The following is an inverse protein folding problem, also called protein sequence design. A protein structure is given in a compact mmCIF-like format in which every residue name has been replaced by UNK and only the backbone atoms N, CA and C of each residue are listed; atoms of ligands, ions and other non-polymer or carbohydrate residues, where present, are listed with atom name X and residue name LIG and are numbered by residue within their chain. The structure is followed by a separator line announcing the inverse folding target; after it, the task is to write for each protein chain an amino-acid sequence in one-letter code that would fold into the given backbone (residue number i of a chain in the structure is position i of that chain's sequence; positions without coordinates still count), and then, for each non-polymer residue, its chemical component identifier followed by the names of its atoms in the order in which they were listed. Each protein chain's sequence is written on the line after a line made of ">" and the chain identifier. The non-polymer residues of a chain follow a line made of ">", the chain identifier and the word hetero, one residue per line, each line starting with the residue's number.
data_IF_663683573775
#
_entry.id   IF_663683573775
#
_cell.length_a   1.000
_cell.length_b   1.000
_cell.length_c   1.000
_cell.angle_alpha   90.00
_cell.angle_beta   90.00
_cell.angle_gamma   90.00
#
_symmetry.space_group_name_H-M   'P 1'
#
loop_
_entity.id
_entity.type
_entity.pdbx_description
1 polymer ?
#
# COMPACT_ATOMS: atom_id res chain seq x y z
N UNK A 1 -31.70 46.56 28.28
CA UNK A 1 -31.24 45.38 29.64
C UNK A 1 -31.23 44.34 28.93
N UNK A 2 -31.70 43.70 28.20
CA UNK A 2 -31.90 42.27 27.40
C UNK A 2 -30.75 41.67 26.45
N UNK A 3 -30.03 43.00 25.93
CA UNK A 3 -28.97 42.44 24.86
C UNK A 3 -27.57 42.28 25.82
N UNK A 4 -27.78 42.71 26.97
CA UNK A 4 -26.85 42.89 27.55
C UNK A 4 -26.43 41.46 28.49
N UNK A 5 -27.74 41.36 28.91
CA UNK A 5 -27.88 39.71 29.21
C UNK A 5 -27.84 38.56 28.77
N UNK A 6 -27.88 38.89 27.39
CA UNK A 6 -27.90 37.68 26.53
C UNK A 6 -26.08 37.72 25.96
N UNK A 7 -25.51 38.28 25.71
CA UNK A 7 -24.16 38.25 25.48
C UNK A 7 -23.39 37.80 26.75
N UNK A 8 -23.65 38.46 28.34
CA UNK A 8 -22.88 37.70 28.96
C UNK A 8 -23.74 36.33 29.54
N UNK A 9 -24.83 35.87 29.08
CA UNK A 9 -24.78 34.24 28.81
C UNK A 9 -24.26 33.42 27.63
N UNK A 10 -23.92 34.02 27.03
CA UNK A 10 -23.11 33.84 25.57
C UNK A 10 -21.47 33.63 25.99
N UNK A 11 -20.99 34.36 26.47
CA UNK A 11 -20.16 34.69 27.14
C UNK A 11 -19.71 33.56 28.34
N UNK A 12 -20.63 33.50 28.99
CA UNK A 12 -20.69 32.46 29.80
C UNK A 12 -20.33 30.71 29.62
N UNK A 13 -21.15 30.46 28.22
CA UNK A 13 -21.45 29.72 27.51
C UNK A 13 -20.24 29.30 26.79
N UNK A 14 -19.27 30.10 25.99
CA UNK A 14 -18.21 30.30 25.47
C UNK A 14 -16.76 29.66 26.08
N UNK A 15 -17.27 30.15 27.50
CA UNK A 15 -16.03 29.23 28.85
C UNK A 15 -16.38 27.65 29.09
N UNK A 16 -17.51 27.18 28.84
CA UNK A 16 -18.01 25.97 29.25
C UNK A 16 -17.14 25.29 28.12
N UNK A 17 -17.18 25.11 26.89
CA UNK A 17 -16.44 24.45 26.08
C UNK A 17 -14.90 24.51 26.54
N UNK A 18 -13.94 23.67 27.07
CA UNK A 18 -12.65 23.56 26.92
C UNK A 18 -11.71 23.55 25.90
N UNK A 19 -11.37 25.32 25.73
CA UNK A 19 -10.57 25.63 24.79
C UNK A 19 -9.35 24.42 24.45
N UNK A 20 -9.07 23.63 25.31
CA UNK A 20 -8.06 22.46 25.47
C UNK A 20 -8.27 21.01 24.31
N UNK A 21 -9.90 21.41 24.16
CA UNK A 21 -10.54 20.43 23.69
C UNK A 21 -10.97 20.60 22.11
N UNK A 22 -11.54 21.56 22.20
CA UNK A 22 -11.36 22.95 20.80
C UNK A 22 -10.14 22.33 19.78
N UNK A 23 -8.97 22.89 20.47
CA UNK A 23 -7.62 22.74 20.46
C UNK A 23 -7.41 21.36 19.65
N UNK A 24 -7.50 20.55 20.79
CA UNK A 24 -7.26 19.00 20.21
C UNK A 24 -7.99 18.69 18.93
N UNK A 25 -9.34 19.13 18.67
CA UNK A 25 -10.24 18.78 18.40
C UNK A 25 -9.70 19.27 16.76
N UNK A 26 -9.22 20.99 16.82
CA UNK A 26 -8.45 22.01 15.46
C UNK A 26 -7.31 20.92 15.05
N UNK A 27 -6.21 20.32 16.40
CA UNK A 27 -4.67 20.09 15.77
C UNK A 27 -5.19 18.53 15.26
N UNK A 28 -6.56 18.09 15.32
CA UNK A 28 -6.56 17.12 14.29
C UNK A 28 -7.34 17.38 13.05
N UNK A 29 -6.31 17.98 12.18
CA UNK A 29 -6.93 18.38 10.90
C UNK A 29 -7.54 16.97 10.22
N UNK A 30 -9.18 16.99 9.70
CA UNK A 30 -9.74 15.84 9.08
C UNK A 30 -9.20 15.86 7.85
N UNK A 31 -8.30 17.17 7.05
CA UNK A 31 -7.39 17.45 5.85
C UNK A 31 -6.36 16.23 5.83
N UNK A 32 -5.63 15.53 6.91
CA UNK A 32 -4.60 15.55 7.41
C UNK A 32 -4.78 13.49 6.95
N UNK A 33 -5.66 13.30 7.23
CA UNK A 33 -5.34 11.81 7.25
C UNK A 33 -5.55 11.15 6.14
N UNK A 34 -6.61 11.85 5.48
CA UNK A 34 -7.21 11.45 3.86
C UNK A 34 -5.76 11.95 2.88
N UNK A 35 -5.32 13.08 3.29
CA UNK A 35 -4.19 13.26 2.26
C UNK A 35 -2.76 12.82 2.63
N UNK A 36 -2.71 12.31 3.99
CA UNK A 36 -1.44 11.37 4.31
C UNK A 36 -1.47 10.05 3.30
N UNK A 37 -3.16 9.19 2.94
CA UNK A 37 -3.31 8.24 2.56
C UNK A 37 -3.18 8.20 0.87
N UNK A 38 -3.70 9.38 0.46
CA UNK A 38 -3.59 9.73 -0.98
C UNK A 38 -2.19 9.45 -1.41
N UNK A 39 -1.22 10.38 -0.49
CA UNK A 39 0.69 10.33 -0.60
C UNK A 39 1.01 8.95 -0.36
N UNK A 40 0.52 8.17 0.70
CA UNK A 40 0.85 7.18 0.43
C UNK A 40 0.11 6.13 -0.64
N UNK A 41 -0.72 6.07 -1.37
CA UNK A 41 -0.81 5.35 -2.86
C UNK A 41 -0.37 5.90 -3.54
N UNK A 42 0.22 7.55 -3.72
CA UNK A 42 0.92 7.90 -4.82
C UNK A 42 2.28 7.47 -4.24
N UNK A 43 2.55 6.77 -3.09
CA UNK A 43 4.28 6.69 -3.07
C UNK A 43 4.45 5.07 -3.79
N UNK A 44 3.42 4.24 -3.38
CA UNK A 44 2.95 2.72 -4.02
C UNK A 44 3.10 3.05 -5.76
N UNK A 45 2.62 3.91 -6.39
CA UNK A 45 2.81 3.78 -7.74
C UNK A 45 3.85 4.44 -8.17
N UNK A 46 4.18 5.41 -7.59
CA UNK A 46 5.77 6.13 -7.98
C UNK A 46 6.83 4.82 -7.84
N UNK A 47 6.73 4.11 -7.07
CA UNK A 47 7.66 2.71 -6.73
C UNK A 47 7.01 1.96 -7.75
N UNK A 48 6.18 1.77 -7.82
CA UNK A 48 6.20 0.43 -8.84
C UNK A 48 6.36 1.08 -10.67
N UNK A 49 6.02 1.90 -10.78
CA UNK A 49 6.46 2.79 -11.79
C UNK A 49 7.69 2.76 -12.23
N UNK A 50 8.82 3.23 -10.99
CA UNK A 50 10.06 3.26 -10.84
C UNK A 50 10.54 1.54 -11.34
N UNK A 51 10.33 0.95 -10.29
CA UNK A 51 10.71 -0.37 -10.37
C UNK A 51 10.09 -0.93 -11.79
N UNK A 52 9.32 -0.60 -12.81
CA UNK A 52 9.02 -1.66 -13.80
C UNK A 52 9.67 -1.30 -14.96
N UNK A 53 10.69 -0.08 -15.21
CA UNK A 53 11.32 -0.11 -16.48
C UNK A 53 12.32 -1.47 -15.76
N UNK A 54 12.50 -1.32 -14.66
CA UNK A 54 14.14 -2.31 -14.88
C UNK A 54 13.68 -3.83 -15.05
N UNK A 55 12.85 -4.28 -14.55
CA UNK A 55 12.70 -5.77 -14.96
C UNK A 55 12.35 -5.69 -16.59
N UNK A 56 11.93 -4.96 -17.66
CA UNK A 56 12.33 -5.30 -19.11
C UNK A 56 13.62 -4.87 -19.44
N UNK A 57 13.95 -3.96 -18.72
CA UNK A 57 15.61 -3.49 -18.62
C UNK A 57 16.19 -4.92 -18.53
N UNK A 58 15.95 -5.46 -17.61
CA UNK A 58 16.72 -6.81 -17.45
C UNK A 58 16.55 -8.10 -18.47
N UNK A 59 15.63 -7.93 -19.09
CA UNK A 59 15.31 -8.74 -20.63
C UNK A 59 17.01 -8.78 -21.24
N UNK A 60 17.11 -7.64 -21.50
CA UNK A 60 18.20 -7.26 -22.38
C UNK A 60 19.91 -7.78 -21.99
N UNK A 61 19.48 -7.60 -20.08
CA UNK A 61 21.08 -8.12 -19.77
C UNK A 61 20.75 -9.36 -19.63
N UNK A 62 19.93 -10.27 -19.39
CA UNK A 62 20.10 -11.43 -18.85
C UNK A 62 20.05 -12.34 -20.54
N UNK A 63 21.18 -13.25 -20.13
CA UNK A 63 21.38 -14.29 -21.75
C UNK A 63 20.20 -15.43 -21.46
N UNK A 64 20.18 -16.21 -20.35
CA UNK A 64 19.17 -17.24 -20.42
C UNK A 64 17.70 -17.09 -20.51
N UNK A 65 17.39 -17.96 -21.28
CA UNK A 65 15.78 -17.93 -21.89
C UNK A 65 14.61 -17.83 -20.61
N UNK A 66 15.35 -18.71 -20.18
CA UNK A 66 14.73 -18.87 -18.58
C UNK A 66 14.51 -17.57 -18.11
N UNK A 67 15.38 -16.80 -17.65
CA UNK A 67 15.89 -15.70 -17.02
C UNK A 67 14.85 -14.48 -17.74
N UNK A 68 15.09 -14.55 -18.80
CA UNK A 68 14.13 -13.14 -19.66
C UNK A 68 12.87 -14.07 -19.68
N UNK A 69 12.37 -14.86 -19.56
CA UNK A 69 10.50 -15.23 -19.56
C UNK A 69 10.36 -14.88 -17.84
N UNK A 70 10.86 -15.43 -17.10
CA UNK A 70 10.73 -14.75 -15.53
C UNK A 70 10.72 -13.22 -15.08
N UNK A 71 11.81 -12.25 -16.09
CA UNK A 71 11.52 -11.11 -15.90
C UNK A 71 10.57 -10.33 -16.88
N UNK A 72 10.11 -10.90 -18.37
CA UNK A 72 9.07 -10.85 -18.68
C UNK A 72 7.83 -11.13 -17.87
N UNK A 73 7.47 -11.85 -17.17
CA UNK A 73 6.42 -12.18 -16.20
C UNK A 73 6.11 -11.71 -15.36
N UNK A 74 7.36 -11.03 -14.19
CA UNK A 74 7.06 -10.69 -13.21
C UNK A 74 7.12 -8.86 -13.91
N UNK A 75 7.37 -7.86 -14.74
CA UNK A 75 7.64 -7.33 -15.54
C UNK A 75 6.06 -6.63 -15.95
N UNK A 76 5.81 -7.65 -16.77
CA UNK A 76 3.95 -8.00 -17.29
C UNK A 76 3.18 -7.75 -15.91
N UNK A 77 3.11 -8.47 -14.97
CA UNK A 77 2.04 -8.41 -13.01
C UNK A 77 2.66 -6.80 -12.51
N UNK A 78 4.06 -6.17 -13.03
CA UNK A 78 4.03 -5.02 -12.14
C UNK A 78 2.95 -3.99 -13.24
N UNK A 79 3.17 -3.93 -14.53
CA UNK A 79 1.94 -3.27 -15.12
C UNK A 79 0.65 -3.62 -14.93
N UNK A 80 0.13 -4.63 -14.82
CA UNK A 80 -0.86 -5.14 -14.15
C UNK A 80 -1.51 -4.30 -12.54
N UNK A 81 -0.13 -4.18 -11.55
CA UNK A 81 -0.21 -3.98 -10.73
C UNK A 81 -0.20 -2.09 -10.89
N UNK A 82 0.54 -2.05 -11.56
CA UNK A 82 0.48 -0.78 -11.62
C UNK A 82 -0.79 0.20 -11.97
N UNK A 83 -1.17 -0.39 -13.01
CA UNK A 83 -2.83 -0.13 -13.68
C UNK A 83 -3.96 -0.40 -12.48
N UNK A 84 -3.58 -1.52 -11.68
CA UNK A 84 -4.19 -1.42 -10.38
C UNK A 84 -4.46 -0.18 -9.68
N UNK A 85 -2.91 0.49 -8.91
CA UNK A 85 -2.76 1.11 -8.15
C UNK A 85 -2.93 2.37 -8.73
N UNK A 86 -3.24 2.62 -10.02
CA UNK A 86 -3.46 4.29 -10.43
C UNK A 86 -5.01 4.07 -10.19
N UNK A 87 -5.80 2.97 -10.81
CA UNK A 87 -7.01 3.25 -10.47
C UNK A 87 -7.23 3.34 -9.12
N UNK A 88 -6.84 2.58 -8.28
CA UNK A 88 -7.22 2.49 -6.59
C UNK A 88 -6.71 4.38 -6.13
N UNK A 89 -6.23 4.89 -6.80
CA UNK A 89 -5.67 6.26 -6.07
C UNK A 89 -6.77 7.30 -6.95
N UNK A 90 -7.28 6.79 -8.00
CA UNK A 90 -8.27 7.94 -9.06
C UNK A 90 -9.48 7.48 -8.17
N UNK A 91 -9.53 6.11 -7.83
CA UNK A 91 -11.28 5.94 -7.31
C UNK A 91 -11.02 6.71 -5.24
N UNK A 92 -10.16 7.14 -4.72
CA UNK A 92 -9.81 7.93 -3.72
C UNK A 92 -10.04 9.18 -3.98
N UNK A 93 -9.46 9.74 -4.74
CA UNK A 93 -9.51 11.47 -5.63
C UNK A 93 -10.79 11.25 -5.89
N UNK A 94 -11.62 10.58 -6.12
CA UNK A 94 -12.87 10.22 -6.59
C UNK A 94 -14.34 10.86 -5.76
N UNK A 95 -14.00 10.58 -4.00
CA UNK A 95 -14.33 11.22 -2.87
C UNK A 95 -14.30 12.66 -3.06
N UNK A 96 -15.62 13.10 -3.29
CA UNK A 96 -15.54 14.04 -3.36
C UNK A 96 -16.35 15.10 -1.65
N UNK A 97 -16.11 15.68 -0.56
CA UNK A 97 -17.08 15.99 0.76
C UNK A 97 -18.09 16.48 0.27
N UNK A 98 -17.93 17.70 -0.83
CA UNK A 98 -19.26 18.42 -1.69
C UNK A 98 -20.86 17.55 -1.68
N UNK A 99 -20.48 16.54 -2.31
CA UNK A 99 -21.18 15.82 -2.64
C UNK A 99 -21.88 14.52 -2.12
N UNK A 100 -20.69 13.80 -1.30
CA UNK A 100 -20.85 13.07 -0.31
C UNK A 100 -20.75 13.11 1.35
N UNK A 101 -21.65 12.27 1.41
CA UNK A 101 -21.84 12.27 2.85
C UNK A 101 -20.12 12.02 4.00
N UNK A 102 -20.06 12.80 4.54
CA UNK A 102 -18.98 12.33 5.65
C UNK A 102 -18.38 11.04 5.94
N UNK A 103 -19.50 10.13 6.10
CA UNK A 103 -19.52 8.61 6.39
C UNK A 103 -18.97 7.79 5.24
N UNK A 104 -19.80 7.90 4.01
CA UNK A 104 -19.57 7.54 3.04
C UNK A 104 -17.82 7.67 2.58
N UNK A 105 -17.34 8.93 2.51
CA UNK A 105 -16.27 9.41 2.25
C UNK A 105 -15.07 8.41 3.16
N UNK A 106 -15.09 8.26 4.33
CA UNK A 106 -14.69 7.60 5.41
C UNK A 106 -14.14 6.30 5.19
N UNK A 107 -15.32 5.54 4.85
CA UNK A 107 -15.80 4.19 4.53
C UNK A 107 -15.12 4.05 3.21
N UNK A 108 -15.10 4.81 1.85
CA UNK A 108 -14.71 4.44 0.97
C UNK A 108 -13.65 4.58 1.11
N UNK A 109 -12.92 5.38 1.60
CA UNK A 109 -11.12 4.91 1.42
C UNK A 109 -11.07 3.87 2.50
N UNK A 110 -11.14 3.58 3.89
CA UNK A 110 -10.88 2.80 4.37
C UNK A 110 -11.17 1.42 3.99
N UNK A 111 -12.39 0.80 3.03
CA UNK A 111 -12.41 -0.17 1.97
C UNK A 111 -11.70 -0.24 0.89
N UNK A 112 -11.03 0.94 0.52
CA UNK A 112 -10.48 0.98 -0.79
C UNK A 112 -8.98 0.79 -0.66
N UNK A 113 -8.54 1.14 0.53
CA UNK A 113 -6.95 0.82 1.46
C UNK A 113 -7.14 -0.66 1.79
N UNK A 114 -8.15 -1.37 2.36
CA UNK A 114 -8.31 -3.02 2.79
C UNK A 114 -8.21 -3.35 1.27
N UNK A 115 -9.02 -3.00 0.38
CA UNK A 115 -8.85 -4.11 -0.90
C UNK A 115 -7.55 -3.47 -1.92
N UNK A 116 -6.65 -2.65 -1.67
CA UNK A 116 -5.45 -2.41 -1.89
C UNK A 116 -4.45 -3.49 -1.21
N UNK A 117 -4.26 -3.11 0.08
CA UNK A 117 -3.60 -4.07 0.85
C UNK A 117 -3.61 -5.87 0.82
N UNK A 118 -4.75 -6.08 0.57
CA UNK A 118 -5.11 -7.56 0.29
C UNK A 118 -4.94 -8.35 -0.85
N UNK A 119 -5.10 -7.36 -1.89
CA UNK A 119 -4.34 -7.55 -3.27
C UNK A 119 -3.21 -7.64 -3.83
N UNK A 120 -2.69 -6.56 -3.26
CA UNK A 120 -0.82 -6.98 -2.87
C UNK A 120 -0.57 -8.55 -2.37
N UNK A 121 -0.98 -8.35 -1.16
CA UNK A 121 -0.30 -9.51 -0.20
C UNK A 121 -0.58 -10.80 -1.20
N UNK A 122 -1.40 -10.83 -1.56
CA UNK A 122 -1.95 -12.35 -2.54
C UNK A 122 -1.20 -12.36 -3.91
N UNK A 123 -1.33 -10.74 -4.63
CA UNK A 123 -0.57 -11.27 -5.84
C UNK A 123 1.21 -11.44 -5.15
N UNK A 124 1.48 -10.85 -4.25
CA UNK A 124 2.87 -11.18 -3.28
C UNK A 124 3.29 -12.28 -3.01
N UNK A 125 2.51 -13.01 -2.76
CA UNK A 125 2.25 -14.37 -2.11
C UNK A 125 2.75 -15.14 -3.92
N UNK A 126 1.98 -14.88 -4.96
CA UNK A 126 2.12 -15.93 -5.63
C UNK A 126 3.24 -15.44 -6.64
N UNK A 127 3.65 -14.12 -6.41
CA UNK A 127 4.73 -13.46 -7.33
C UNK A 127 6.34 -13.84 -6.74
N UNK A 128 6.38 -14.07 -4.94
CA UNK A 128 7.48 -14.10 -4.66
C UNK A 128 8.30 -15.66 -5.14
N UNK A 129 8.20 -16.80 -5.55
CA UNK A 129 8.33 -17.96 -5.90
C UNK A 129 9.59 -17.57 -7.48
N UNK A 130 8.74 -16.81 -8.40
CA UNK A 130 9.44 -16.37 -9.21
C UNK A 130 10.06 -15.10 -9.04
N UNK A 131 10.16 -14.20 -8.44
CA UNK A 131 10.79 -13.14 -8.04
C UNK A 131 12.44 -13.64 -7.54
N UNK A 132 12.11 -14.74 -6.47
CA UNK A 132 13.12 -14.81 -6.25
C UNK A 132 13.99 -16.41 -7.46
N UNK A 133 13.20 -17.11 -8.07
CA UNK A 133 14.03 -17.36 -9.07
C UNK A 133 14.45 -17.26 -9.95
N UNK A 134 14.17 -15.69 -10.67
CA UNK A 134 14.59 -14.57 -11.52
C UNK A 134 15.62 -14.24 -10.98
N UNK A 135 16.20 -13.94 -9.75
CA UNK A 135 16.81 -13.56 -8.61
C UNK A 135 18.74 -14.53 -9.41
N UNK A 136 18.15 -15.64 -9.17
CA UNK A 136 18.66 -17.01 -9.24
C UNK A 136 19.58 -17.50 -9.99
N UNK A 137 18.16 -17.53 -11.20
CA UNK A 137 18.72 -17.38 -12.68
C UNK A 137 19.59 -16.23 -13.29
N UNK A 138 19.14 -15.57 -13.29
CA UNK A 138 20.08 -13.86 -12.93
C UNK A 138 21.81 -14.20 -12.46
N UNK A 139 21.79 -14.72 -11.39
CA UNK A 139 23.50 -14.68 -10.48
C UNK A 139 23.87 -16.13 -11.10
N UNK A 140 23.31 -17.43 -11.32
CA UNK A 140 23.78 -18.33 -12.39
C UNK A 140 24.17 -17.68 -13.64
N UNK A 141 23.29 -17.07 -14.45
CA UNK A 141 23.71 -16.43 -16.07
C UNK A 141 25.35 -15.48 -15.93
N UNK A 142 25.07 -14.17 -14.95
CA UNK A 142 25.75 -13.54 -14.35
C UNK A 142 27.76 -14.72 -14.20
N UNK A 143 27.36 -15.40 -13.11
CA UNK A 143 28.72 -16.40 -13.26
C UNK A 143 29.10 -17.37 -14.80
N UNK A 144 28.56 -17.45 -15.91
CA UNK A 144 28.27 -18.34 -16.38
C UNK A 144 28.28 -19.68 -16.36
N UNK A 145 27.54 -19.93 -15.46
CA UNK A 145 27.52 -21.65 -14.88
C UNK A 145 25.53 -21.97 -15.26
N UNK A 146 25.04 -21.64 -16.30
CA UNK A 146 23.73 -21.73 -16.77
C UNK A 146 23.52 -23.18 -17.08
N UNK A 147 24.52 -23.47 -17.88
CA UNK A 147 24.70 -25.23 -18.63
C UNK A 147 24.82 -26.24 -17.20
N UNK A 148 25.65 -25.60 -16.30
CA UNK A 148 25.88 -26.77 -15.13
C UNK A 148 24.70 -26.53 -14.63
N UNK A 149 24.11 -25.93 -14.16
CA UNK A 149 22.91 -25.72 -13.29
C UNK A 149 21.95 -26.57 -14.24
N UNK A 150 21.45 -26.36 -15.85
CA UNK A 150 20.76 -27.00 -16.62
C UNK A 150 21.09 -28.77 -16.43
N UNK A 151 22.01 -28.70 -15.99
CA UNK A 151 22.88 -30.55 -16.33
C UNK A 151 22.74 -31.23 -14.58
N UNK A 152 22.54 -30.40 -13.50
CA UNK A 152 22.50 -30.90 -12.37
C UNK A 152 21.43 -30.30 -11.70
N UNK A 153 20.21 -31.69 -11.33
CA UNK A 153 19.25 -31.31 -10.41
C UNK A 153 19.07 -31.00 -8.97
N UNK A 154 20.42 -31.27 -8.35
CA UNK A 154 20.87 -30.53 -7.23
C UNK A 154 20.29 -28.97 -7.23
N UNK A 155 20.76 -28.42 -8.25
CA UNK A 155 21.05 -26.84 -8.14
C UNK A 155 19.36 -26.39 -7.78
N UNK A 156 18.97 -27.06 -8.62
CA UNK A 156 17.07 -26.82 -8.42
C UNK A 156 16.67 -27.18 -7.18
N UNK A 157 16.77 -28.59 -7.13
CA UNK A 157 16.65 -28.71 -5.78
C UNK A 157 17.10 -27.43 -3.93
N UNK A 158 18.22 -26.86 -4.31
CA UNK A 158 18.83 -25.84 -3.61
C UNK A 158 17.76 -24.73 -3.73
N UNK A 159 17.62 -24.32 -5.01
CA UNK A 159 16.80 -23.32 -5.46
C UNK A 159 14.97 -23.47 -4.62
N UNK A 160 14.63 -24.89 -4.91
CA UNK A 160 13.46 -24.94 -4.58
C UNK A 160 13.30 -24.73 -3.04
N UNK A 161 13.97 -25.58 -1.98
CA UNK A 161 14.40 -25.01 -0.70
C UNK A 161 14.60 -23.85 -0.03
N UNK A 162 15.16 -23.06 -1.09
CA UNK A 162 15.99 -21.45 -0.55
C UNK A 162 14.06 -20.47 -1.03
N UNK A 163 13.34 -21.40 -2.04
CA UNK A 163 12.41 -20.99 -2.30
C UNK A 163 10.87 -20.85 -0.98
N UNK A 164 11.41 -22.63 -0.47
CA UNK A 164 10.41 -22.66 0.43
C UNK A 164 10.13 -22.02 1.83
N UNK A 165 11.82 -21.13 1.99
CA UNK A 165 12.29 -20.17 2.98
C UNK A 165 12.00 -18.84 3.03
N UNK A 166 12.56 -18.20 1.57
CA UNK A 166 12.45 -17.00 1.40
C UNK A 166 10.59 -16.79 0.72
N UNK A 167 10.21 -17.32 0.26
CA UNK A 167 8.80 -16.88 0.32
C UNK A 167 7.57 -16.44 1.54
N UNK A 168 8.23 -17.38 2.48
CA UNK A 168 7.11 -16.86 3.69
C UNK A 168 7.85 -15.95 4.07
N UNK A 169 9.31 -15.72 4.27
CA UNK A 169 9.83 -14.58 4.78
C UNK A 169 9.50 -13.21 4.30
N UNK A 170 9.35 -13.54 3.07
CA UNK A 170 8.75 -11.91 2.09
C UNK A 170 7.45 -12.01 2.71
N UNK A 171 6.85 -12.57 2.48
CA UNK A 171 4.91 -12.57 2.85
C UNK A 171 5.11 -11.87 4.49
N UNK A 172 5.63 -12.72 5.60
CA UNK A 172 5.50 -12.19 6.68
C UNK A 172 5.86 -10.59 6.41
N UNK A 173 7.05 -10.38 6.03
CA UNK A 173 7.87 -9.05 6.04
C UNK A 173 6.98 -7.69 4.99
N UNK A 174 6.48 -8.48 3.98
CA UNK A 174 4.98 -7.49 3.03
C UNK A 174 4.12 -7.11 4.08
N UNK A 175 3.45 -7.79 4.99
CA UNK A 175 2.20 -7.84 5.84
C UNK A 175 2.79 -7.06 7.10
N UNK A 176 4.15 -6.64 7.49
CA UNK A 176 3.98 -5.91 8.45
C UNK A 176 4.95 -4.97 7.89
N UNK A 177 4.83 -4.64 6.68
CA UNK A 177 5.09 -2.99 6.39
C UNK A 177 4.01 -3.00 5.98
N UNK A 178 2.63 -3.08 5.78
CA UNK A 178 1.73 -2.73 4.68
C UNK A 178 1.32 -2.50 6.34
N UNK A 179 1.16 -3.28 7.61
CA UNK A 179 0.48 -3.10 8.86
C UNK A 179 0.98 -1.68 9.51
N UNK A 180 2.26 -1.92 9.13
CA UNK A 180 3.15 -0.54 9.82
C UNK A 180 2.93 0.77 9.12
N UNK A 181 2.45 0.69 7.73
CA UNK A 181 2.46 1.90 7.09
C UNK A 181 0.82 2.41 6.92
N UNK A 182 -0.32 1.50 7.09
CA UNK A 182 -1.47 1.65 6.97
C UNK A 182 -2.49 1.87 8.50
N UNK A 183 -1.76 1.01 8.78
CA UNK A 183 -2.53 0.67 10.57
C UNK A 183 -2.87 1.91 11.09
N UNK A 184 -2.02 2.17 11.72
CA UNK A 184 -2.73 3.90 12.10
C UNK A 184 -3.49 4.70 11.84
N UNK A 185 -3.60 4.63 10.33
CA UNK A 185 -4.57 5.36 9.63
C UNK A 185 -6.38 4.58 9.35
N UNK A 186 -5.79 3.80 9.05
CA UNK A 186 -7.60 2.80 9.37
C UNK A 186 -8.06 2.18 10.66
N UNK A 187 -6.90 2.19 11.40
CA UNK A 187 -7.78 2.54 12.77
C UNK A 187 -8.77 3.24 13.23
N UNK A 188 -8.05 4.89 13.27
CA UNK A 188 -8.27 5.91 12.98
C UNK A 188 -9.84 6.10 12.19
N UNK A 189 -9.94 5.73 11.01
CA UNK A 189 -10.59 5.50 10.12
C UNK A 189 -12.18 4.96 11.05
N UNK A 190 -12.07 3.87 11.07
CA UNK A 190 -12.63 2.80 12.18
C UNK A 190 -13.27 3.58 13.28
N UNK A 191 -12.28 4.11 13.91
CA UNK A 191 -13.17 5.26 15.19
C UNK A 191 -13.94 6.23 14.65
N UNK A 192 -13.44 7.16 14.24
CA UNK A 192 -14.46 7.67 13.54
C UNK A 192 -15.46 7.47 13.03
N UNK A 193 -15.55 6.24 11.89
CA UNK A 193 -16.83 5.97 11.22
C UNK A 193 -18.14 5.54 12.59
N UNK A 194 -17.55 4.69 13.91
CA UNK A 194 -18.18 4.44 15.09
C UNK A 194 -18.82 5.54 15.67
N UNK A 195 -17.80 6.97 15.86
CA UNK A 195 -18.50 8.10 16.86
C UNK A 195 -19.69 8.59 15.79
N UNK A 196 -19.44 8.18 14.43
CA UNK A 196 -20.77 8.98 13.45
C UNK A 196 -21.57 7.84 13.41
N UNK A 197 -21.98 6.66 13.86
CA UNK A 197 -22.85 5.67 14.10
C UNK A 197 -23.68 6.22 15.03
N UNK A 198 -22.72 6.58 16.18
CA UNK A 198 -23.16 6.26 17.62
C UNK A 198 -24.07 7.94 18.16
N UNK A 199 -23.94 8.96 16.80
CA UNK A 199 -24.59 10.22 17.19
C UNK A 199 -25.75 10.48 15.85
#
# INVERSE_FOLDING_TARGET
>A
MEIKSSWQEMDKEENLLPKGDIKKGMHLKKEDVIRKLNKRLAWKIAFTAIFTPFYFLAIFIVVSLIGKALFAFIGLFHILGLIFFIRQYRIAKAFDPSQMSVREVLQGYLENIHKTVRLEERAGLFLYPFAGSAGFVFSLSQAGKMDEALANPKIWLVLLVTLLIITPIAHYSAKWLNKKTFKSYTDLLETRLAQLDEN
#
